data_IF_719131117003
#
_entry.id   IF_719131117003
#
_cell.length_a   1.000
_cell.length_b   1.000
_cell.length_c   1.000
_cell.angle_alpha   90.00
_cell.angle_beta   90.00
_cell.angle_gamma   90.00
#
_symmetry.space_group_name_H-M   'P 1'
#
loop_
_entity.id
_entity.type
_entity.pdbx_description
1 polymer ?
#
# COMPACT_ATOMS: atom_id res chain seq x y z
N UNK A 1 4.36 10.06 23.06
CA UNK A 1 3.90 10.33 21.70
C UNK A 1 3.21 8.90 21.69
N UNK A 2 3.74 7.92 21.04
CA UNK A 2 3.05 6.72 20.95
C UNK A 2 2.44 5.59 21.88
N UNK A 3 3.34 5.57 22.79
CA UNK A 3 2.56 5.20 24.51
C UNK A 3 1.05 6.14 24.76
N UNK A 4 0.84 6.91 24.80
CA UNK A 4 -0.61 7.89 24.82
C UNK A 4 -1.48 8.01 24.02
N UNK A 5 -1.26 7.79 22.54
CA UNK A 5 -1.66 7.71 21.21
C UNK A 5 -2.11 6.51 20.62
N UNK A 6 -1.13 5.22 20.98
CA UNK A 6 -1.11 4.40 20.30
C UNK A 6 -1.02 4.19 18.87
N UNK A 7 -0.41 5.33 18.61
CA UNK A 7 0.22 5.36 16.96
C UNK A 7 1.26 4.60 16.63
N UNK A 8 0.95 3.83 15.64
CA UNK A 8 1.75 2.38 15.19
C UNK A 8 2.59 2.79 14.05
N UNK A 9 3.97 2.69 14.13
CA UNK A 9 4.90 2.80 12.77
C UNK A 9 4.59 1.41 11.70
N UNK A 10 4.45 1.78 10.80
CA UNK A 10 4.36 0.82 9.60
C UNK A 10 4.97 1.00 7.96
N UNK A 11 5.08 0.33 7.34
CA UNK A 11 5.63 0.33 5.55
C UNK A 11 6.46 -0.01 6.03
N UNK A 12 7.59 0.60 4.72
CA UNK A 12 8.61 0.53 4.08
C UNK A 12 9.75 0.93 5.74
N UNK A 13 9.74 1.99 6.01
CA UNK A 13 10.21 2.24 7.30
C UNK A 13 10.38 1.38 8.70
N UNK A 14 9.09 0.69 9.03
CA UNK A 14 9.10 -0.22 9.51
C UNK A 14 10.20 -1.67 9.40
N UNK A 15 10.24 -1.80 7.82
CA UNK A 15 11.27 -2.99 7.82
C UNK A 15 12.25 -2.31 7.69
N UNK A 16 12.81 -0.94 7.57
CA UNK A 16 14.21 -0.52 7.39
C UNK A 16 14.63 -0.49 8.76
N UNK A 17 13.49 -0.11 9.47
CA UNK A 17 13.78 -0.27 11.62
C UNK A 17 14.38 -1.65 11.94
N UNK A 18 13.58 -2.29 11.27
CA UNK A 18 14.10 -3.41 11.79
C UNK A 18 14.93 -4.36 11.24
N UNK A 19 15.09 -4.86 10.13
CA UNK A 19 16.07 -5.33 9.21
C UNK A 19 17.30 -4.20 8.81
N UNK A 20 17.93 -3.25 9.53
CA UNK A 20 18.60 -2.46 9.28
C UNK A 20 18.91 -1.66 7.54
N UNK A 21 18.24 -1.84 7.08
CA UNK A 21 18.52 -1.55 5.05
C UNK A 21 17.77 -0.08 5.26
N UNK A 22 18.67 0.53 4.49
CA UNK A 22 18.44 2.14 4.02
C UNK A 22 17.24 1.60 3.05
N UNK A 23 15.93 2.02 3.05
CA UNK A 23 15.09 2.63 1.64
C UNK A 23 15.09 4.28 1.51
N UNK A 24 15.89 4.88 0.85
CA UNK A 24 16.23 6.12 0.17
C UNK A 24 15.22 7.15 0.18
N UNK A 25 14.09 6.37 -0.33
CA UNK A 25 12.61 7.61 -0.47
C UNK A 25 11.35 6.92 0.10
N UNK A 26 11.92 6.59 1.41
CA UNK A 26 10.80 5.64 2.15
C UNK A 26 10.21 6.66 2.96
N UNK A 27 8.70 6.96 2.98
CA UNK A 27 7.82 7.59 3.43
C UNK A 27 8.41 6.79 5.51
N UNK A 28 7.24 7.63 6.01
CA UNK A 28 7.00 7.23 7.78
C UNK A 28 5.55 7.29 7.47
N UNK A 29 5.12 5.86 7.59
CA UNK A 29 3.43 5.48 7.65
C UNK A 29 3.41 5.13 9.20
N UNK A 30 2.49 6.39 9.80
CA UNK A 30 1.62 6.27 11.04
C UNK A 30 0.28 5.87 10.89
N UNK A 31 -0.15 5.11 11.91
CA UNK A 31 -1.03 4.65 11.72
C UNK A 31 -1.54 5.11 13.32
N UNK A 32 -3.05 5.77 13.40
CA UNK A 32 -3.37 6.68 14.57
C UNK A 32 -4.92 6.31 15.10
N UNK A 33 -5.76 5.97 16.45
CA UNK A 33 -6.50 5.90 15.88
C UNK A 33 -7.32 7.31 16.05
N UNK A 34 -8.63 7.86 15.04
CA UNK A 34 -9.42 8.81 15.40
C UNK A 34 -9.39 9.54 16.91
N UNK A 35 -9.56 9.31 17.62
CA UNK A 35 -9.65 9.89 19.23
C UNK A 35 -7.92 10.75 19.28
N UNK A 36 -6.99 10.43 18.90
CA UNK A 36 -5.78 10.59 19.27
C UNK A 36 -4.77 11.82 17.66
N UNK A 37 -6.13 11.84 16.76
CA UNK A 37 -5.39 11.89 15.38
C UNK A 37 -4.79 13.68 15.58
N UNK A 38 -6.08 14.46 16.39
CA UNK A 38 -5.43 15.84 16.56
C UNK A 38 -4.24 15.91 17.70
N UNK A 39 -3.57 14.82 18.51
CA UNK A 39 -3.23 15.13 19.33
C UNK A 39 -1.08 14.99 18.15
N UNK A 40 -1.78 13.60 17.31
CA UNK A 40 -0.38 13.65 16.32
C UNK A 40 -0.26 14.53 15.16
N UNK A 41 -1.42 14.90 14.79
CA UNK A 41 -1.20 16.13 14.08
C UNK A 41 -0.58 17.70 14.66
N UNK A 42 -0.78 17.89 15.90
CA UNK A 42 -0.69 18.87 16.68
C UNK A 42 1.32 18.85 16.67
N UNK A 43 1.48 17.51 17.25
CA UNK A 43 3.14 17.09 17.66
C UNK A 43 3.54 17.20 16.00
N UNK A 44 2.80 16.81 15.06
CA UNK A 44 3.82 17.26 13.36
C UNK A 44 4.03 17.98 13.22
N UNK A 45 3.22 19.30 13.57
CA UNK A 45 3.28 20.23 13.30
C UNK A 45 4.25 21.62 13.76
N UNK A 46 4.33 20.98 15.57
CA UNK A 46 5.60 21.65 16.33
C UNK A 46 6.53 20.67 16.02
N UNK A 47 6.84 19.80 15.14
CA UNK A 47 8.37 19.44 14.57
C UNK A 47 8.64 19.84 13.67
N UNK A 48 7.93 20.82 12.57
CA UNK A 48 7.77 21.57 11.72
C UNK A 48 7.23 21.06 10.14
N UNK A 49 6.94 19.51 10.46
CA UNK A 49 5.50 19.15 9.32
C UNK A 49 4.69 20.19 8.94
N UNK A 50 4.61 20.12 7.46
CA UNK A 50 3.40 21.26 7.02
C UNK A 50 2.26 20.24 6.47
N UNK A 51 1.19 20.45 6.80
CA UNK A 51 0.14 19.90 6.11
C UNK A 51 -0.13 19.94 4.47
N UNK A 52 -0.09 18.98 3.67
CA UNK A 52 -0.40 19.28 1.83
C UNK A 52 -1.60 18.39 1.82
N UNK A 53 -2.54 18.89 1.69
CA UNK A 53 -3.44 18.40 1.13
C UNK A 53 -3.47 17.66 -0.34
N UNK A 54 -4.09 16.65 -0.49
CA UNK A 54 -4.42 16.60 -2.17
C UNK A 54 -5.73 17.38 -2.41
N UNK A 55 -6.27 17.06 -4.21
CA UNK A 55 -6.89 17.66 -4.54
C UNK A 55 -8.50 17.50 -3.45
N UNK A 56 -8.17 16.57 -3.57
CA UNK A 56 -9.69 16.58 -3.38
C UNK A 56 -10.57 16.69 -1.62
N UNK A 57 -9.13 16.68 -0.58
CA UNK A 57 -8.90 17.55 0.94
C UNK A 57 -9.02 19.06 0.96
N UNK A 58 -10.01 19.10 2.07
CA UNK A 58 -10.40 20.55 2.72
C UNK A 58 -8.43 21.27 2.99
N UNK A 59 -9.06 22.18 4.17
CA UNK A 59 -8.20 22.43 5.27
C UNK A 59 -7.93 21.28 5.82
N UNK A 60 -6.94 21.66 7.03
CA UNK A 60 -6.29 20.39 7.43
C UNK A 60 -7.50 20.29 8.98
N UNK A 61 -7.83 21.32 9.63
CA UNK A 61 -9.09 20.94 10.28
C UNK A 61 -10.52 20.28 9.54
N UNK A 62 -10.67 21.15 8.79
CA UNK A 62 -12.03 20.29 8.24
C UNK A 62 -11.83 18.78 8.18
N UNK A 63 -10.65 18.31 6.98
CA UNK A 63 -10.04 16.78 6.62
C UNK A 63 -9.94 16.58 7.66
N UNK A 64 -9.66 16.92 9.04
CA UNK A 64 -9.69 15.68 10.40
C UNK A 64 -10.88 15.72 10.66
N UNK A 65 -11.32 16.53 10.70
CA UNK A 65 -13.23 16.49 11.15
C UNK A 65 -13.88 15.44 10.25
N UNK A 66 -13.69 15.67 9.52
CA UNK A 66 -14.18 14.71 8.07
C UNK A 66 -14.00 13.08 8.50
N UNK A 67 -12.22 13.08 8.63
CA UNK A 67 -11.61 11.84 8.70
C UNK A 67 -12.34 10.86 10.41
N UNK A 68 -12.22 12.05 11.41
CA UNK A 68 -12.26 11.72 12.47
C UNK A 68 -13.86 11.02 12.92
N UNK A 69 -14.58 11.38 12.41
CA UNK A 69 -16.36 11.46 12.07
C UNK A 69 -16.69 10.44 10.70
N UNK A 70 -15.48 9.81 10.58
CA UNK A 70 -15.60 8.93 9.25
C UNK A 70 -16.38 7.57 9.98
N UNK A 71 -17.76 6.98 9.56
CA UNK A 71 -18.65 6.10 10.07
C UNK A 71 -17.69 5.23 9.20
N UNK A 72 -17.63 3.58 10.05
CA UNK A 72 -17.36 2.82 9.15
C UNK A 72 -18.09 2.08 8.83
N UNK A 73 -19.53 2.46 7.62
CA UNK A 73 -20.27 2.24 7.10
C UNK A 73 -19.30 1.86 5.46
N UNK A 74 -20.21 1.38 4.97
CA UNK A 74 -19.24 0.67 3.38
C UNK A 74 -19.02 1.29 2.70
N UNK A 75 -19.12 2.41 2.53
CA UNK A 75 -19.60 3.98 1.41
C UNK A 75 -18.47 4.74 1.84
N UNK A 76 -17.24 4.17 1.56
CA UNK A 76 -16.19 5.58 1.86
C UNK A 76 -15.29 5.12 0.76
N UNK A 77 -14.55 6.25 0.14
CA UNK A 77 -13.43 5.94 -1.14
C UNK A 77 -12.13 5.34 -0.71
N UNK A 78 -11.65 4.75 0.52
CA UNK A 78 -10.88 4.08 0.75
C UNK A 78 -11.02 2.40 0.10
N UNK A 79 -9.58 2.33 -0.41
CA UNK A 79 -10.32 0.66 -1.27
C UNK A 79 -10.03 -0.33 0.09
N UNK A 80 -9.47 0.12 1.82
CA UNK A 80 -8.76 -1.11 2.92
C UNK A 80 -10.24 0.10 3.79
N UNK A 81 -11.08 -1.33 4.30
CA UNK A 81 -11.87 -1.08 5.52
C UNK A 81 -11.23 -0.53 6.84
N UNK A 82 -11.43 0.47 7.67
CA UNK A 82 -11.41 0.74 8.47
C UNK A 82 -10.59 1.92 8.74
N UNK A 83 -9.73 3.00 7.29
CA UNK A 83 -9.32 3.97 7.05
C UNK A 83 -10.02 5.13 6.84
N UNK A 84 -10.75 5.61 8.05
CA UNK A 84 -11.32 7.32 7.96
C UNK A 84 -10.68 8.19 6.89
N UNK A 85 -8.90 8.27 7.09
CA UNK A 85 -8.74 8.84 5.82
C UNK A 85 -6.96 8.85 6.05
N UNK A 86 -6.14 10.06 5.52
CA UNK A 86 -5.00 9.63 4.63
C UNK A 86 -4.56 11.18 4.85
N UNK A 87 -3.47 11.76 5.70
CA UNK A 87 -3.49 13.40 6.04
C UNK A 87 -1.85 13.00 5.71
N UNK A 88 -1.22 13.91 4.79
CA UNK A 88 -0.03 13.97 4.40
C UNK A 88 0.95 15.07 4.98
N UNK A 89 1.73 14.78 5.44
CA UNK A 89 3.07 16.09 5.90
C UNK A 89 4.34 16.22 5.48
N UNK A 90 4.58 17.13 5.16
CA UNK A 90 6.25 17.15 4.96
C UNK A 90 6.92 18.66 5.62
N UNK A 91 7.76 17.64 5.41
CA UNK A 91 8.90 19.12 5.82
C UNK A 91 10.14 19.85 4.67
N UNK A 92 10.18 20.76 5.33
CA UNK A 92 11.30 21.74 4.23
C UNK A 92 12.49 20.57 3.46
N UNK A 93 12.90 19.71 4.37
CA UNK A 93 14.20 18.87 3.82
C UNK A 93 13.89 17.13 3.04
N UNK A 94 12.61 17.65 2.21
CA UNK A 94 11.87 16.09 1.56
C UNK A 94 11.31 15.22 2.30
N UNK A 95 11.38 15.39 3.89
CA UNK A 95 11.02 14.24 4.97
C UNK A 95 9.59 14.19 4.47
N UNK A 96 8.98 12.88 4.26
CA UNK A 96 7.19 12.74 4.55
C UNK A 96 6.76 11.75 5.41
N UNK A 97 5.48 12.35 5.86
CA UNK A 97 4.75 11.35 7.07
C UNK A 97 3.28 11.12 5.97
N UNK A 98 3.18 10.43 6.40
CA UNK A 98 1.68 10.04 5.96
C UNK A 98 1.27 9.44 7.18
N UNK A 99 0.12 10.38 7.91
CA UNK A 99 -1.02 9.95 8.74
C UNK A 99 -2.14 9.32 8.46
N UNK A 100 -2.04 7.89 8.53
CA UNK A 100 -3.30 7.12 8.62
C UNK A 100 -4.22 6.64 9.43
N UNK A 101 -5.57 7.46 9.47
CA UNK A 101 -6.27 7.79 10.66
C UNK A 101 -7.06 6.85 10.58
N UNK A 102 -7.63 5.99 11.83
CA UNK A 102 -8.50 5.03 11.81
C UNK A 102 -9.82 5.58 11.38
N UNK A 103 -11.24 4.91 11.31
CA UNK A 103 -12.36 5.36 11.22
C UNK A 103 -13.16 5.12 12.53
N UNK A 104 -14.05 5.54 13.14
CA UNK A 104 -14.42 5.30 14.52
C UNK A 104 -15.30 3.95 14.44
N UNK A 105 -14.57 3.55 16.21
CA UNK A 105 -14.81 2.21 16.12
C UNK A 105 -13.28 1.03 15.59
N UNK A 106 -12.53 1.71 15.20
CA UNK A 106 -11.45 0.55 14.59
C UNK A 106 -10.11 1.19 15.32
N UNK A 107 -9.70 0.05 15.43
CA UNK A 107 -7.84 0.43 16.26
C UNK A 107 -7.28 0.08 15.00
N UNK A 108 -5.96 0.72 14.89
CA UNK A 108 -4.95 0.93 14.49
C UNK A 108 -4.32 -0.53 14.25
N UNK A 109 -4.20 -1.09 15.12
CA UNK A 109 -3.60 -2.47 14.47
C UNK A 109 -4.77 -3.49 13.67
N UNK A 110 -6.45 -3.27 14.01
CA UNK A 110 -6.79 -4.08 13.36
C UNK A 110 -6.74 -3.33 11.86
N UNK A 111 -6.30 -1.84 11.64
CA UNK A 111 -6.58 -1.42 9.91
C UNK A 111 -5.17 -2.38 9.24
N UNK A 112 -3.98 -2.33 10.07
CA UNK A 112 -2.81 -2.92 9.76
C UNK A 112 -2.81 -4.18 8.93
N UNK A 113 -3.59 -5.34 10.12
CA UNK A 113 -4.08 -6.74 10.14
C UNK A 113 -5.07 -6.95 8.11
N UNK A 114 -6.23 -5.75 8.28
CA UNK A 114 -6.24 -6.13 7.32
C UNK A 114 -6.18 -5.44 6.05
N UNK A 115 -5.07 -4.83 5.79
CA UNK A 115 -4.29 -4.23 5.19
C UNK A 115 -2.78 -5.54 4.18
N UNK A 116 -2.69 -6.49 5.11
CA UNK A 116 -1.32 -7.66 5.50
C UNK A 116 -2.16 -8.32 4.73
N UNK A 117 -3.39 -8.73 5.25
CA UNK A 117 -4.33 -9.71 4.63
C UNK A 117 -4.65 -10.02 3.17
N UNK A 118 -4.72 -8.69 2.67
CA UNK A 118 -5.16 -8.48 1.45
C UNK A 118 -3.80 -8.80 0.92
N UNK A 119 -2.74 -8.19 1.07
CA UNK A 119 -1.13 -7.86 0.65
C UNK A 119 -1.45 -9.59 0.37
N UNK A 120 -1.37 -9.83 1.16
CA UNK A 120 -1.16 -11.60 1.13
C UNK A 120 -1.81 -12.44 0.73
N UNK A 121 -3.09 -11.70 -0.12
CA UNK A 121 -4.25 -12.81 -0.59
C UNK A 121 -3.89 -12.34 -1.85
N UNK A 122 -3.37 -11.01 -2.50
CA UNK A 122 -2.96 -10.69 -3.99
C UNK A 122 -1.29 -11.56 -4.45
N UNK A 123 -0.42 -11.68 -3.34
CA UNK A 123 0.72 -12.17 -3.13
C UNK A 123 0.26 -13.88 -3.65
N UNK A 124 -0.79 -14.16 -3.09
CA UNK A 124 -0.90 -15.53 -3.45
C UNK A 124 -1.89 -16.00 -5.15
N UNK A 125 -2.98 -15.08 -4.90
CA UNK A 125 -3.52 -14.86 -6.37
C UNK A 125 -2.70 -14.66 -7.70
N UNK A 126 -1.66 -13.61 -7.05
CA UNK A 126 -0.86 -13.47 -8.27
C UNK A 126 0.29 -14.28 -8.39
N UNK A 127 0.54 -15.29 -7.61
CA UNK A 127 1.05 -16.55 -8.13
C UNK A 127 0.78 -17.56 -8.58
N UNK A 128 -0.72 -17.79 -8.37
CA UNK A 128 -1.73 -18.80 -8.89
C UNK A 128 -1.96 -18.37 -10.57
N UNK A 129 -2.05 -17.35 -10.53
CA UNK A 129 -2.00 -16.52 -12.20
C UNK A 129 -1.09 -16.45 -12.96
N UNK A 130 0.24 -16.50 -12.56
CA UNK A 130 1.38 -16.21 -13.54
C UNK A 130 1.53 -18.08 -13.54
N UNK A 131 1.25 -18.98 -12.40
CA UNK A 131 1.61 -20.29 -12.56
C UNK A 131 0.58 -20.61 -13.56
N UNK A 132 -0.58 -20.63 -13.57
CA UNK A 132 -1.76 -20.57 -14.56
C UNK A 132 -1.58 -20.24 -15.88
N UNK A 133 -0.90 -19.08 -16.68
CA UNK A 133 -0.24 -18.81 -17.80
C UNK A 133 1.00 -19.41 -18.06
N UNK A 134 1.33 -20.47 -16.77
CA UNK A 134 3.10 -20.97 -17.74
C UNK A 134 2.61 -22.33 -17.69
N UNK A 135 1.37 -22.57 -16.97
CA UNK A 135 1.33 -23.93 -17.29
C UNK A 135 0.23 -24.09 -19.05
N UNK A 136 -0.48 -22.77 -19.03
CA UNK A 136 -1.13 -23.30 -20.33
C UNK A 136 -0.48 -22.74 -21.73
N UNK A 137 0.79 -22.29 -21.61
CA UNK A 137 2.23 -21.73 -22.64
C UNK A 137 3.00 -23.71 -22.64
N UNK A 138 2.73 -24.39 -21.63
CA UNK A 138 3.68 -25.75 -22.00
C UNK A 138 2.67 -26.50 -22.25
N UNK A 139 1.20 -26.47 -21.87
CA UNK A 139 0.14 -27.32 -22.76
C UNK A 139 0.19 -27.23 -24.52
N UNK A 140 -0.12 -25.81 -24.53
CA UNK A 140 -0.32 -25.84 -26.21
C UNK A 140 0.81 -24.00 -26.63
N UNK A 141 1.99 -24.83 -27.15
CA UNK A 141 2.72 -23.70 -27.46
C UNK A 141 2.12 -23.26 -29.27
N UNK A 142 2.34 -21.78 -28.75
CA UNK A 142 1.96 -21.29 -30.42
C UNK A 142 2.23 -21.80 -31.72
N UNK A 143 1.84 -21.88 -32.60
CA UNK A 143 1.47 -22.59 -33.94
C UNK A 143 2.91 -21.90 -34.95
N UNK A 144 3.04 -21.02 -34.24
CA UNK A 144 3.83 -20.13 -35.42
C UNK A 144 5.53 -20.59 -35.35
N UNK A 145 6.09 -21.78 -34.83
CA UNK A 145 7.40 -22.48 -34.82
C UNK A 145 7.34 -23.68 -35.47
N UNK A 146 6.89 -23.63 -36.74
CA UNK A 146 7.16 -24.81 -37.79
C UNK A 146 8.59 -24.62 -38.68
N UNK A 147 9.30 -25.90 -38.41
CA UNK A 147 10.79 -25.25 -38.85
C UNK A 147 10.57 -25.82 -40.04
N UNK A 148 11.41 -25.27 -41.71
CA UNK A 148 11.10 -25.31 -42.57
C UNK A 148 11.18 -27.09 -42.96
N UNK A 149 10.38 -27.63 -44.43
CA UNK A 149 10.94 -28.66 -44.51
C UNK A 149 11.77 -29.09 -44.91
N UNK A 150 12.15 -30.66 -45.23
CA UNK A 150 13.64 -30.76 -45.40
C UNK A 150 13.23 -31.20 -46.79
N UNK A 151 13.98 -30.72 -48.03
CA UNK A 151 14.32 -30.90 -49.24
C UNK A 151 14.63 -32.48 -49.62
N UNK A 152 13.85 -32.73 -50.26
CA UNK A 152 13.96 -34.47 -50.55
C UNK A 152 15.15 -34.45 -51.67
N UNK A 153 16.22 -35.36 -51.18
CA UNK A 153 17.02 -35.56 -52.04
C UNK A 153 16.86 -37.01 -52.36
N UNK A 154 16.16 -37.46 -53.55
CA UNK A 154 16.67 -38.62 -54.27
C UNK A 154 17.57 -39.31 -55.06
N UNK A 155 18.34 -40.00 -54.62
CA UNK A 155 19.25 -40.62 -55.01
C UNK A 155 19.32 -41.55 -55.96
N UNK A 156 20.33 -41.27 -57.04
CA UNK A 156 19.91 -42.53 -57.79
C UNK A 156 21.05 -43.75 -57.10
N UNK A 157 20.25 -45.18 -57.95
CA UNK A 157 21.15 -46.19 -57.51
C UNK A 157 20.98 -46.97 -59.07
N UNK A 158 22.06 -47.30 -59.49
CA UNK A 158 22.35 -48.12 -60.61
C UNK A 158 22.68 -47.63 -62.24
#
# INVERSE_FOLDING_TARGET
>A
MQLNTLTLISGSFALQFFAGILYPDSDLDLYVEHLFAQQVVDFLLTDGYRFQPTAAQLGLQETLKVTQFASPEPYGTSDIEGIGGVLTFKKDNGQTVQLIVTCQGKTAIEVILNFHSIAFGLSVWGRQFAMGRRLQNLAYPSSDQQPPSPTAATGNVV
#
